data_IF_588332509308
#
_entry.id   IF_588332509308
#
_cell.length_a   1.000
_cell.length_b   1.000
_cell.length_c   1.000
_cell.angle_alpha   90.00
_cell.angle_beta   90.00
_cell.angle_gamma   90.00
#
_symmetry.space_group_name_H-M   'P 1'
#
loop_
_entity.id
_entity.type
_entity.pdbx_description
1 polymer ?
#
# COMPACT_ATOMS: atom_id res chain seq x y z
N UNK A 1 -29.70 -48.14 6.07
CA UNK A 1 -28.29 -48.48 5.33
C UNK A 1 -28.02 -47.18 4.37
N UNK A 2 -27.68 -46.48 6.09
CA UNK A 2 -27.36 -44.98 5.39
C UNK A 2 -25.37 -44.75 5.15
N UNK A 3 -25.32 -44.02 4.01
CA UNK A 3 -24.06 -43.96 3.30
C UNK A 3 -23.42 -42.29 4.33
N UNK A 4 -22.47 -41.94 4.34
CA UNK A 4 -21.93 -41.01 5.08
C UNK A 4 -21.34 -39.88 3.59
N UNK A 5 -22.26 -38.67 4.05
CA UNK A 5 -22.07 -37.56 2.87
C UNK A 5 -20.48 -36.86 3.58
N UNK A 6 -19.26 -36.64 2.77
CA UNK A 6 -18.30 -35.88 3.51
C UNK A 6 -18.19 -34.47 3.19
N UNK A 7 -17.77 -34.00 4.02
CA UNK A 7 -17.16 -32.26 3.59
C UNK A 7 -17.05 -31.77 2.72
N UNK A 8 -17.78 -30.85 2.32
CA UNK A 8 -17.12 -30.00 1.21
C UNK A 8 -16.76 -28.34 1.58
N UNK A 9 -15.76 -28.71 0.80
CA UNK A 9 -14.41 -27.41 1.83
C UNK A 9 -15.31 -26.31 0.62
N UNK A 10 -15.87 -25.53 1.37
CA UNK A 10 -16.34 -24.20 0.83
C UNK A 10 -15.07 -22.93 0.84
N UNK A 11 -14.03 -22.83 -0.89
CA UNK A 11 -13.08 -21.99 -0.66
C UNK A 11 -14.13 -20.75 -0.31
N UNK A 12 -13.66 -19.95 0.86
CA UNK A 12 -14.54 -18.76 1.45
C UNK A 12 -13.29 -17.84 0.48
N UNK A 13 -13.89 -17.35 -0.59
CA UNK A 13 -13.23 -15.84 -0.89
C UNK A 13 -14.01 -15.18 0.05
N UNK A 14 -12.96 -14.29 1.07
CA UNK A 14 -13.28 -12.98 1.64
C UNK A 14 -14.37 -12.02 0.66
N UNK A 15 -15.68 -12.62 0.25
CA UNK A 15 -16.56 -11.19 -0.25
C UNK A 15 -16.36 -9.90 0.75
N UNK A 16 -15.60 -8.92 0.79
CA UNK A 16 -15.76 -7.69 2.03
C UNK A 16 -17.41 -7.12 1.01
N UNK A 17 -18.23 -7.36 1.98
CA UNK A 17 -19.21 -7.00 1.83
C UNK A 17 -19.47 -5.42 2.09
N UNK A 18 -19.77 -4.56 1.34
CA UNK A 18 -19.75 -3.03 1.67
C UNK A 18 -20.45 -2.79 3.26
N UNK A 19 -19.84 -2.23 3.96
CA UNK A 19 -19.92 -1.65 5.19
C UNK A 19 -21.00 -0.78 4.80
N UNK A 20 -22.04 -1.06 5.24
CA UNK A 20 -23.72 -0.38 4.88
C UNK A 20 -23.48 0.60 5.79
N UNK A 21 -23.11 1.78 4.82
CA UNK A 21 -23.44 2.98 5.84
C UNK A 21 -24.33 3.46 6.57
N UNK A 22 -24.78 2.89 7.71
CA UNK A 22 -25.87 3.43 8.96
C UNK A 22 -26.16 4.79 8.31
N UNK A 23 -26.18 5.56 7.71
CA UNK A 23 -26.49 7.17 7.22
C UNK A 23 -28.26 7.01 7.29
N UNK A 24 -28.66 8.28 8.28
CA UNK A 24 -30.94 7.24 7.80
C UNK A 24 -30.59 8.08 6.54
N UNK A 25 -31.44 7.47 6.08
CA UNK A 25 -32.09 8.10 4.47
C UNK A 25 -31.07 8.00 3.10
N UNK A 26 -29.70 7.82 3.24
CA UNK A 26 -28.98 6.77 2.43
C UNK A 26 -30.11 5.26 1.19
N UNK A 27 -30.25 5.50 0.49
CA UNK A 27 -30.33 4.13 -0.57
C UNK A 27 -29.74 3.24 -0.56
N UNK A 28 -29.85 2.25 -0.16
CA UNK A 28 -28.99 0.78 0.39
C UNK A 28 -27.94 0.30 -0.85
N UNK A 29 -27.87 1.18 -1.62
CA UNK A 29 -26.70 0.75 -3.05
C UNK A 29 -25.98 2.01 -2.95
N UNK A 30 -26.09 3.20 -2.09
CA UNK A 30 -25.43 3.98 -2.29
C UNK A 30 -24.10 4.62 -1.28
N UNK A 31 -23.07 4.07 -1.36
CA UNK A 31 -21.55 4.22 -0.29
C UNK A 31 -21.40 5.58 -0.03
N UNK A 32 -20.48 6.00 0.76
CA UNK A 32 -20.32 7.10 1.31
C UNK A 32 -20.06 8.14 0.65
N UNK A 33 -19.52 7.40 -0.86
CA UNK A 33 -18.79 8.22 -1.64
C UNK A 33 -19.77 8.81 -2.34
N UNK A 34 -21.02 8.12 -2.94
CA UNK A 34 -22.11 8.27 -4.13
C UNK A 34 -22.99 9.89 -3.44
N UNK A 35 -22.80 10.47 -4.75
CA UNK A 35 -23.00 11.93 -4.58
C UNK A 35 -24.55 11.73 -5.23
N UNK A 36 -25.27 11.87 -3.83
CA UNK A 36 -27.07 11.68 -3.98
C UNK A 36 -27.47 13.17 -3.35
N UNK A 37 -26.59 13.99 -2.74
CA UNK A 37 -26.86 14.83 -1.76
C UNK A 37 -27.36 15.98 -2.94
N UNK A 38 -28.33 16.88 -3.13
CA UNK A 38 -28.65 18.52 -3.71
C UNK A 38 -28.12 19.71 -2.41
N UNK A 39 -27.65 20.88 -3.32
CA UNK A 39 -26.43 21.57 -2.72
C UNK A 39 -27.90 22.57 -1.05
N UNK A 40 -28.80 22.28 -1.52
CA UNK A 40 -29.57 22.86 -0.27
C UNK A 40 -29.70 21.60 0.82
N UNK A 41 -30.03 20.59 0.52
CA UNK A 41 -29.60 19.53 1.91
C UNK A 41 -28.43 19.38 2.05
N UNK A 42 -27.21 19.61 1.63
CA UNK A 42 -25.54 19.39 1.57
C UNK A 42 -25.67 20.69 2.55
N UNK A 43 -26.21 21.90 2.26
CA UNK A 43 -25.60 23.19 3.45
C UNK A 43 -26.59 23.60 4.48
N UNK A 44 -28.09 22.56 4.49
CA UNK A 44 -28.38 21.83 5.73
C UNK A 44 -28.06 21.07 6.75
N UNK A 45 -27.27 20.10 6.01
CA UNK A 45 -26.48 19.04 6.98
C UNK A 45 -25.25 19.42 7.20
N UNK A 46 -24.66 20.18 7.03
CA UNK A 46 -22.94 21.10 6.89
C UNK A 46 -23.60 22.38 7.68
N UNK A 47 -24.65 23.03 7.71
CA UNK A 47 -24.88 24.20 8.89
C UNK A 47 -24.67 25.61 7.61
N UNK A 48 -23.92 25.06 6.76
CA UNK A 48 -23.35 26.26 6.01
C UNK A 48 -24.67 26.93 4.89
N UNK A 49 -24.17 27.61 4.08
CA UNK A 49 -25.51 28.28 2.95
C UNK A 49 -24.19 27.84 1.82
N UNK A 50 -25.35 27.71 0.99
CA UNK A 50 -25.42 26.91 -0.58
C UNK A 50 -24.75 27.73 -1.09
N UNK A 51 -24.42 29.31 -0.98
CA UNK A 51 -23.30 30.42 -1.49
C UNK A 51 -22.10 29.70 -1.08
N UNK A 52 -21.51 29.59 0.16
CA UNK A 52 -20.47 29.03 0.39
C UNK A 52 -20.09 27.48 0.14
N UNK A 53 -20.80 26.85 -0.18
CA UNK A 53 -20.54 25.30 -0.63
C UNK A 53 -20.05 25.74 -2.36
N UNK A 54 -20.82 26.34 -2.91
CA UNK A 54 -20.01 26.97 -4.16
C UNK A 54 -18.92 27.97 -4.19
N UNK A 55 -19.01 28.27 -3.51
CA UNK A 55 -17.22 28.97 -3.24
C UNK A 55 -16.16 28.12 -3.21
N UNK A 56 -16.70 27.02 -1.67
CA UNK A 56 -15.69 25.82 -1.66
C UNK A 56 -15.16 24.88 -2.80
N UNK A 57 -16.64 24.45 -3.85
CA UNK A 57 -16.47 23.87 -5.15
C UNK A 57 -15.16 24.43 -6.06
N UNK A 58 -14.99 26.33 -5.81
CA UNK A 58 -14.79 26.99 -7.12
C UNK A 58 -13.46 27.10 -6.53
N UNK A 59 -13.31 27.14 -5.81
CA UNK A 59 -11.23 26.79 -4.79
C UNK A 59 -11.08 25.48 -4.72
N UNK A 60 -11.88 24.30 -5.26
CA UNK A 60 -11.20 23.23 -5.15
C UNK A 60 -11.51 22.46 -3.68
N UNK A 61 -11.73 22.85 -2.54
CA UNK A 61 -12.08 22.38 -1.08
C UNK A 61 -13.08 21.58 -1.31
N UNK A 62 -13.90 20.97 -2.13
CA UNK A 62 -14.98 20.29 -2.21
C UNK A 62 -15.09 20.07 -3.84
N UNK A 63 -15.82 19.01 -4.01
CA UNK A 63 -15.22 18.85 -5.56
C UNK A 63 -16.32 17.56 -5.65
N UNK A 64 -17.96 18.16 -5.52
CA UNK A 64 -19.52 17.58 -5.94
C UNK A 64 -19.31 16.80 -7.30
N UNK A 65 -20.17 15.75 -7.19
CA UNK A 65 -20.41 15.43 -8.36
C UNK A 65 -21.33 15.95 -9.42
N UNK A 66 -21.67 15.72 -10.40
CA UNK A 66 -22.49 16.46 -11.01
C UNK A 66 -23.63 15.32 -11.41
N UNK A 67 -24.85 15.95 -11.70
CA UNK A 67 -25.97 15.38 -12.28
C UNK A 67 -25.82 14.88 -13.50
N UNK A 68 -27.04 14.56 -14.38
CA UNK A 68 -26.88 14.43 -15.53
C UNK A 68 -27.56 15.91 -16.58
N UNK A 69 -28.41 16.36 -15.49
CA UNK A 69 -28.99 17.78 -15.26
C UNK A 69 -28.49 18.88 -15.17
N UNK A 70 -26.60 18.56 -14.67
CA UNK A 70 -25.94 19.52 -14.29
C UNK A 70 -25.69 20.23 -12.98
N UNK A 71 -26.63 19.65 -12.49
CA UNK A 71 -26.69 19.99 -10.47
C UNK A 71 -26.02 19.58 -10.02
N UNK A 72 -25.28 20.20 -9.30
CA UNK A 72 -24.19 19.78 -7.94
C UNK A 72 -24.89 18.56 -7.21
N UNK A 73 -24.34 17.35 -6.92
CA UNK A 73 -24.54 16.75 -6.20
C UNK A 73 -23.23 16.06 -4.79
N UNK A 74 -23.73 16.32 -3.54
CA UNK A 74 -22.60 15.96 -2.63
C UNK A 74 -22.85 14.52 -2.22
N UNK A 75 -21.64 13.87 -1.76
CA UNK A 75 -21.61 12.70 -0.74
C UNK A 75 -21.77 12.70 0.34
N UNK A 76 -22.46 11.78 1.30
CA UNK A 76 -22.24 12.31 2.44
C UNK A 76 -20.49 11.86 2.75
N UNK A 77 -19.73 12.44 2.15
CA UNK A 77 -18.25 12.44 2.84
C UNK A 77 -17.66 13.43 2.33
N UNK A 78 -18.74 14.31 1.41
CA UNK A 78 -18.55 15.92 1.07
C UNK A 78 -19.08 16.47 2.50
N UNK A 79 -20.10 16.09 2.52
CA UNK A 79 -20.94 16.96 3.76
C UNK A 79 -20.33 16.84 5.37
N UNK A 80 -19.69 15.51 5.38
CA UNK A 80 -18.48 15.07 6.77
C UNK A 80 -17.25 16.07 6.87
N UNK A 81 -17.02 16.69 5.15
CA UNK A 81 -15.71 17.16 4.98
C UNK A 81 -16.02 18.61 5.16
N UNK A 82 -17.35 19.20 4.85
CA UNK A 82 -17.79 20.50 4.53
C UNK A 82 -18.08 20.49 6.11
N UNK A 83 -18.45 19.94 7.43
CA UNK A 83 -18.50 19.97 8.71
C UNK A 83 -17.19 20.34 9.54
N UNK A 84 -16.12 19.45 8.87
CA UNK A 84 -14.83 19.46 9.72
C UNK A 84 -14.22 20.85 8.91
N UNK A 85 -14.44 21.58 7.61
CA UNK A 85 -13.70 22.97 7.49
C UNK A 85 -15.03 23.85 8.51
N UNK A 86 -15.98 23.44 8.72
CA UNK A 86 -16.61 24.74 9.74
C UNK A 86 -16.19 24.64 10.87
N UNK A 87 -16.00 23.07 11.30
CA UNK A 87 -15.17 23.46 12.69
C UNK A 87 -14.12 23.99 12.97
N UNK A 88 -12.94 23.84 11.94
CA UNK A 88 -11.35 23.95 11.90
C UNK A 88 -11.76 25.97 11.81
N UNK A 89 -11.99 26.18 11.13
CA UNK A 89 -12.57 27.67 10.77
C UNK A 89 -13.01 28.08 11.44
N UNK A 90 -14.03 28.10 12.43
CA UNK A 90 -15.00 28.62 13.21
C UNK A 90 -14.87 28.28 14.82
N UNK A 91 -14.28 27.12 15.52
CA UNK A 91 -13.77 26.87 16.76
C UNK A 91 -11.83 26.87 16.73
N UNK A 92 -11.48 26.99 15.82
CA UNK A 92 -9.81 26.67 15.67
C UNK A 92 -9.01 27.82 15.35
N UNK A 93 -10.31 28.92 14.23
CA UNK A 93 -9.64 29.69 13.85
C UNK A 93 -8.85 29.91 12.68
N UNK A 94 -8.32 28.50 12.25
CA UNK A 94 -7.77 28.25 10.86
C UNK A 94 -8.48 29.04 9.87
N UNK A 95 -7.37 30.14 9.00
CA UNK A 95 -8.33 30.41 7.50
C UNK A 95 -8.18 29.06 6.62
N UNK A 96 -8.97 29.89 5.53
CA UNK A 96 -9.71 28.50 4.50
C UNK A 96 -8.15 28.65 4.24
N UNK A 97 -7.17 29.36 3.54
CA UNK A 97 -5.86 28.60 3.02
C UNK A 97 -5.33 27.23 3.96
N UNK A 98 -5.44 27.47 5.14
CA UNK A 98 -4.70 26.74 6.17
C UNK A 98 -5.60 25.67 6.05
N UNK A 99 -7.12 25.25 5.66
CA UNK A 99 -7.57 24.59 5.78
C UNK A 99 -7.73 23.58 4.63
N UNK A 100 -7.31 24.47 3.84
CA UNK A 100 -7.38 23.55 2.00
C UNK A 100 -6.09 23.19 2.49
N UNK A 101 -5.06 23.28 3.32
CA UNK A 101 -3.75 22.77 3.12
C UNK A 101 -3.68 21.41 3.88
N UNK A 102 -4.63 21.68 5.43
CA UNK A 102 -4.54 20.11 6.01
C UNK A 102 -5.59 19.32 5.35
N UNK A 103 -6.49 19.60 4.41
CA UNK A 103 -6.90 18.57 3.99
C UNK A 103 -6.47 18.06 2.68
N UNK A 104 -5.74 19.06 2.06
CA UNK A 104 -4.63 18.42 0.94
C UNK A 104 -3.61 17.38 1.66
N UNK A 105 -2.89 17.46 3.14
CA UNK A 105 -1.96 16.36 3.44
C UNK A 105 -2.95 15.22 4.15
N UNK A 106 -3.94 15.35 4.45
CA UNK A 106 -4.82 14.23 5.07
C UNK A 106 -5.07 13.31 3.75
N UNK A 107 -5.49 13.34 2.65
CA UNK A 107 -5.56 13.25 1.82
C UNK A 107 -4.50 12.38 1.11
N UNK A 108 -3.04 13.30 1.24
CA UNK A 108 -1.80 12.30 1.19
C UNK A 108 -1.44 11.53 1.94
N UNK A 109 -1.71 11.29 3.84
CA UNK A 109 -1.51 10.65 4.02
C UNK A 109 -2.18 9.25 4.03
N UNK A 110 -3.74 9.32 3.48
CA UNK A 110 -4.40 8.56 3.58
C UNK A 110 -4.20 7.35 2.28
N UNK A 111 -3.42 8.07 1.02
CA UNK A 111 -3.13 7.83 0.18
C UNK A 111 -2.16 6.72 0.41
N UNK A 112 -0.63 7.66 0.82
CA UNK A 112 0.01 7.14 1.20
C UNK A 112 0.22 5.64 2.44
N UNK A 113 -1.05 5.89 3.11
CA UNK A 113 -1.52 4.59 3.89
C UNK A 113 -1.66 3.36 3.59
N UNK A 114 -2.71 3.58 2.46
CA UNK A 114 -3.38 2.74 1.33
C UNK A 114 -1.95 1.99 0.60
N UNK A 115 -1.18 3.36 0.18
CA UNK A 115 -0.09 2.39 -0.77
C UNK A 115 1.08 1.85 0.53
N UNK A 116 1.40 1.60 1.58
CA UNK A 116 2.20 0.99 2.29
C UNK A 116 0.93 -0.53 2.85
N UNK A 117 0.08 -0.29 3.11
CA UNK A 117 -0.99 -1.59 3.33
C UNK A 117 -0.73 -2.49 2.05
N UNK A 118 -1.03 -2.06 0.59
CA UNK A 118 -0.87 -2.46 -0.80
C UNK A 118 0.15 -3.18 -0.89
N UNK A 119 1.56 -2.24 -0.81
CA UNK A 119 3.31 -2.89 -0.71
C UNK A 119 3.33 -4.05 0.60
N UNK A 120 2.66 -3.87 1.33
CA UNK A 120 3.17 -4.91 2.82
C UNK A 120 2.24 -6.16 2.53
N UNK A 121 1.48 -5.72 1.94
CA UNK A 121 0.40 -7.10 0.92
C UNK A 121 1.19 -7.87 0.53
N UNK A 122 1.57 -6.74 -1.00
CA UNK A 122 2.39 -7.92 -1.93
C UNK A 122 3.74 -8.38 -1.63
N UNK A 123 3.98 -8.20 -0.57
CA UNK A 123 6.03 -8.87 0.40
C UNK A 123 5.27 -9.73 0.86
N UNK A 124 4.10 -9.63 1.79
CA UNK A 124 3.95 -11.21 2.25
C UNK A 124 3.65 -11.61 1.39
N UNK A 125 2.55 -11.84 0.18
CA UNK A 125 2.50 -13.14 -0.76
C UNK A 125 4.11 -13.59 -1.46
N UNK A 126 3.94 -12.45 -1.28
CA UNK A 126 6.32 -12.51 -2.36
C UNK A 126 6.64 -13.52 -1.48
N UNK A 127 7.11 -13.41 0.06
CA UNK A 127 7.16 -14.24 1.19
C UNK A 127 7.34 -15.55 1.09
N UNK A 128 5.38 -15.46 1.18
CA UNK A 128 4.81 -16.93 1.36
C UNK A 128 5.49 -17.87 -0.18
N UNK A 129 5.47 -16.77 -1.25
CA UNK A 129 5.80 -17.81 -2.58
C UNK A 129 6.89 -18.49 -2.67
N UNK A 130 8.14 -18.02 -1.67
CA UNK A 130 9.67 -17.90 -1.87
C UNK A 130 9.90 -18.86 -0.67
N UNK A 131 9.30 -18.92 0.33
CA UNK A 131 9.39 -20.03 1.06
C UNK A 131 8.63 -21.33 0.69
N UNK A 132 7.47 -21.45 -0.02
CA UNK A 132 6.90 -22.59 -0.70
C UNK A 132 7.64 -23.19 -1.69
N UNK A 133 8.36 -22.07 -2.66
CA UNK A 133 9.43 -22.64 -3.57
C UNK A 133 11.10 -23.36 -2.95
N UNK A 134 11.06 -23.01 -1.34
CA UNK A 134 12.50 -23.02 -0.99
C UNK A 134 11.86 -24.69 -0.67
N UNK A 135 10.56 -24.83 0.04
CA UNK A 135 10.18 -26.15 0.46
C UNK A 135 10.11 -27.06 -0.38
N UNK A 136 9.47 -27.32 -1.94
CA UNK A 136 9.14 -27.68 -3.00
C UNK A 136 10.81 -28.10 -3.39
N UNK A 137 12.06 -27.30 -3.23
CA UNK A 137 13.54 -27.59 -3.09
C UNK A 137 13.90 -28.33 -2.43
N UNK A 138 13.12 -29.33 -1.79
CA UNK A 138 13.86 -30.36 -0.83
C UNK A 138 15.65 -30.09 -0.11
N UNK A 139 16.06 -30.65 0.81
CA UNK A 139 17.39 -30.39 1.62
C UNK A 139 18.06 -31.06 -0.08
N UNK A 140 18.98 -30.00 -0.82
CA UNK A 140 19.80 -30.74 -1.66
C UNK A 140 20.72 -31.42 -0.87
N UNK A 141 20.53 -32.92 -0.98
CA UNK A 141 21.18 -33.72 0.34
C UNK A 141 22.40 -34.50 -0.72
N UNK A 142 22.34 -33.28 -2.05
CA UNK A 142 23.33 -33.84 -3.00
C UNK A 142 24.21 -32.47 -3.56
N UNK A 143 25.11 -31.96 -2.62
CA UNK A 143 26.41 -31.46 -2.92
C UNK A 143 27.44 -32.77 -2.95
N UNK A 144 27.60 -33.16 -4.25
CA UNK A 144 28.40 -34.07 -3.99
C UNK A 144 29.75 -32.97 -3.64
N UNK A 145 30.55 -33.67 -2.76
CA UNK A 145 31.54 -32.84 -1.80
C UNK A 145 32.55 -32.59 -3.27
N UNK A 146 32.64 -31.59 -3.75
CA UNK A 146 33.66 -31.03 -4.66
C UNK A 146 35.51 -31.21 -3.95
N UNK A 147 35.48 -32.57 -4.37
CA UNK A 147 37.37 -32.81 -3.77
C UNK A 147 37.65 -31.12 -4.04
N UNK A 148 38.11 -30.37 -3.26
CA UNK A 148 38.99 -29.17 -3.53
C UNK A 148 40.30 -29.66 -3.34
N UNK A 149 40.46 -30.41 -4.33
CA UNK A 149 42.04 -30.46 -4.86
C UNK A 149 42.92 -29.08 -4.15
N UNK A 150 42.97 -28.91 -3.00
CA UNK A 150 43.73 -27.85 -2.97
C UNK A 150 45.00 -28.30 -3.63
N UNK A 151 45.67 -28.07 -4.06
CA UNK A 151 47.21 -28.18 -4.55
C UNK A 151 47.59 -27.00 -3.83
N UNK A 152 47.86 -27.03 -3.11
CA UNK A 152 48.58 -26.36 -2.26
C UNK A 152 50.22 -25.93 -2.97
N UNK A 153 50.33 -25.08 -3.82
CA UNK A 153 51.77 -24.64 -4.57
C UNK A 153 52.54 -23.92 -4.41
N UNK A 154 53.52 -25.02 -3.07
CA UNK A 154 54.26 -24.19 -2.54
C UNK A 154 55.47 -23.38 -3.32
N UNK A 155 55.42 -22.35 -3.34
CA UNK A 155 56.04 -21.24 -3.95
C UNK A 155 57.37 -21.91 -3.16
N UNK A 156 58.68 -22.74 -3.22
CA UNK A 156 59.79 -22.31 -3.08
C UNK A 156 60.78 -21.20 -3.76
N UNK A 157 61.29 -20.56 -3.27
CA UNK A 157 62.39 -19.54 -4.19
C UNK A 157 63.58 -20.35 -4.12
N UNK A 158 64.01 -20.71 -5.74
CA UNK A 158 64.59 -21.03 -5.95
C UNK A 158 65.77 -21.32 -5.20
N UNK A 159 66.43 -22.32 -4.69
CA UNK A 159 68.16 -22.08 -4.13
C UNK A 159 68.87 -21.69 -5.06
N UNK A 160 69.42 -20.73 -5.33
CA UNK A 160 70.71 -20.46 -5.91
C UNK A 160 71.64 -21.35 -6.17
N UNK A 161 71.78 -22.43 -7.30
CA UNK A 161 72.98 -22.67 -6.91
C UNK A 161 74.57 -22.50 -6.70
N UNK A 162 75.04 -22.85 -5.95
CA UNK A 162 76.34 -21.78 -5.45
C UNK A 162 77.07 -22.53 -6.81
N UNK A 163 78.31 -21.46 -7.24
CA UNK A 163 79.13 -21.82 -7.96
C UNK A 163 79.70 -22.85 -7.43
N UNK A 164 79.84 -24.32 -8.45
CA UNK A 164 81.25 -25.04 -8.52
C UNK A 164 82.63 -24.35 -8.17
N UNK A 165 83.45 -24.73 -7.49
CA UNK A 165 84.91 -24.68 -6.98
C UNK A 165 85.40 -25.02 -8.44
N UNK A 166 86.21 -23.78 -8.97
CA UNK A 166 87.29 -24.19 -10.32
C UNK A 166 88.42 -25.33 -9.72
N UNK A 167 88.46 -26.00 -10.59
CA UNK A 167 90.19 -27.36 -10.00
C UNK A 167 91.24 -26.53 -10.45
N UNK A 168 91.97 -26.47 -9.69
CA UNK A 168 93.16 -25.96 -10.09
C UNK A 168 94.30 -26.84 -11.08
N UNK A 169 94.78 -26.01 -12.41
CA UNK A 169 95.46 -26.95 -13.32
C UNK A 169 96.79 -27.58 -12.61
N UNK A 170 96.29 -28.97 -13.03
CA UNK A 170 97.77 -29.71 -12.47
C UNK A 170 99.12 -29.56 -13.90
N UNK A 171 100.24 -29.54 -13.22
CA UNK A 171 101.20 -29.44 -13.55
C UNK A 171 101.77 -31.03 -14.09
#
# INVERSE_FOLDING_TARGET
MSGPQGPRDGTGGADRAPRASTVPGLPAWADEDTPVFVISIAAEFSGMHAQTLRSYDRIGLVRPGRASGGGRRYSVRDIALLREVQRLSQEEGVNLAGIKRIIELEREVDQLTDRLAEVTEELARSQTRLQALSEQRGPRGDLLPVRRTQSVVVWQPGRRSAPEPEEPPER
#
